data_IF_892559025713
#
_entry.id   IF_892559025713
#
_cell.length_a   1.000
_cell.length_b   1.000
_cell.length_c   1.000
_cell.angle_alpha   90.00
_cell.angle_beta   90.00
_cell.angle_gamma   90.00
#
_symmetry.space_group_name_H-M   'P 1'
#
loop_
_entity.id
_entity.type
_entity.pdbx_description
1 polymer ?
#
# COMPACT_ATOMS: atom_id res chain seq x y z
N UNK A 1 13.45 21.71 13.21
CA UNK A 1 13.18 20.26 13.41
C UNK A 1 12.07 19.92 13.99
N UNK A 2 11.71 20.52 15.58
CA UNK A 2 10.59 20.16 16.31
C UNK A 2 9.26 20.38 15.13
N UNK A 3 9.34 21.10 14.39
CA UNK A 3 7.54 21.06 13.45
C UNK A 3 7.83 20.28 12.10
N UNK A 4 8.87 19.54 12.06
CA UNK A 4 8.95 18.29 11.23
C UNK A 4 7.94 17.40 11.02
N UNK A 5 7.22 16.99 10.04
CA UNK A 5 6.28 15.84 10.38
C UNK A 5 6.20 14.73 9.65
N UNK A 6 5.66 13.90 10.54
CA UNK A 6 6.08 12.26 10.91
C UNK A 6 6.33 12.09 9.14
N UNK A 7 5.38 11.95 8.11
CA UNK A 7 5.79 11.81 6.73
C UNK A 7 6.73 12.48 6.17
N UNK A 8 6.72 13.55 6.63
CA UNK A 8 8.02 14.57 5.65
C UNK A 8 9.41 13.56 5.72
N UNK A 9 9.54 13.35 7.37
CA UNK A 9 10.64 12.42 7.56
C UNK A 9 10.49 11.50 6.80
N UNK A 10 9.88 10.36 6.89
CA UNK A 10 9.98 9.27 5.88
C UNK A 10 10.45 9.60 4.24
N UNK A 11 9.41 10.77 4.06
CA UNK A 11 9.96 11.26 2.52
C UNK A 11 11.37 11.78 2.18
N UNK A 12 11.52 12.81 3.03
CA UNK A 12 13.12 12.82 2.91
C UNK A 12 14.44 11.85 3.32
N UNK A 13 13.81 10.67 3.90
CA UNK A 13 14.87 9.73 3.82
C UNK A 13 14.72 8.70 3.30
N UNK A 14 13.42 8.82 2.11
CA UNK A 14 13.47 7.82 1.28
C UNK A 14 14.32 8.69 -0.12
N UNK A 15 13.88 10.15 -0.06
CA UNK A 15 15.16 11.04 -0.92
C UNK A 15 16.48 10.94 -1.02
N UNK A 16 16.47 10.67 0.10
CA UNK A 16 18.30 10.44 0.78
C UNK A 16 18.58 9.33 0.42
N UNK A 17 17.80 8.58 0.78
CA UNK A 17 18.13 6.54 0.48
C UNK A 17 18.51 6.43 -1.26
N UNK A 18 17.60 7.13 -1.93
CA UNK A 18 17.14 6.79 -3.66
C UNK A 18 18.42 7.80 -4.24
N UNK A 19 19.23 8.65 -3.70
CA UNK A 19 20.37 9.66 -4.12
C UNK A 19 19.77 10.95 -4.62
N UNK A 20 19.00 11.19 -4.63
CA UNK A 20 17.72 12.34 -4.91
C UNK A 20 18.16 13.50 -4.14
N UNK A 21 18.27 13.01 -2.90
CA UNK A 21 18.38 14.14 -2.09
C UNK A 21 20.11 14.62 -1.10
N UNK A 22 20.08 15.90 -0.64
CA UNK A 22 20.87 15.66 0.03
C UNK A 22 20.48 16.64 1.81
N UNK A 23 20.97 15.57 2.74
CA UNK A 23 19.89 16.26 4.52
C UNK A 23 21.19 16.83 4.91
N UNK A 24 20.90 17.54 5.20
CA UNK A 24 21.74 18.02 6.61
C UNK A 24 21.22 19.01 7.46
N UNK A 25 21.79 18.50 8.89
CA UNK A 25 21.30 19.13 10.27
C UNK A 25 22.33 21.10 10.30
N UNK A 26 21.58 22.17 10.22
CA UNK A 26 21.81 23.49 10.51
C UNK A 26 21.61 23.24 12.08
N UNK A 27 22.55 23.47 12.65
CA UNK A 27 22.59 24.27 13.96
C UNK A 27 22.97 26.02 14.23
N UNK A 28 22.49 26.07 14.85
CA UNK A 28 22.48 27.93 15.35
C UNK A 28 23.66 28.37 15.78
N UNK A 29 24.46 29.34 15.46
CA UNK A 29 25.80 30.03 15.54
C UNK A 29 25.11 30.45 17.12
N UNK A 30 23.84 30.26 18.01
CA UNK A 30 24.09 30.79 19.41
C UNK A 30 24.06 29.32 20.53
N UNK A 31 23.83 28.54 19.68
CA UNK A 31 24.24 26.89 20.40
C UNK A 31 25.54 26.75 20.39
N UNK A 32 25.93 27.16 19.31
CA UNK A 32 27.67 26.39 18.92
C UNK A 32 27.98 27.88 19.80
N UNK A 33 28.04 29.00 20.10
CA UNK A 33 28.60 29.87 20.91
C UNK A 33 28.73 29.55 22.65
N UNK A 34 27.35 28.85 23.18
CA UNK A 34 26.91 28.49 24.22
C UNK A 34 27.55 27.25 24.88
N UNK A 35 28.22 26.06 23.60
CA UNK A 35 29.17 24.97 24.58
C UNK A 35 30.43 25.55 24.25
N UNK A 36 30.77 26.61 23.15
CA UNK A 36 31.98 26.92 23.39
C UNK A 36 32.60 27.80 24.99
N UNK A 37 31.28 28.82 24.84
CA UNK A 37 31.51 29.15 26.59
C UNK A 37 31.54 28.39 27.67
N UNK A 38 30.45 27.29 27.64
CA UNK A 38 30.80 26.46 28.30
C UNK A 38 31.80 25.21 28.51
N UNK A 39 32.67 25.10 27.55
CA UNK A 39 33.71 24.10 27.46
C UNK A 39 34.83 25.17 28.15
N UNK A 40 34.80 26.51 27.43
CA UNK A 40 35.89 27.60 27.77
C UNK A 40 35.98 27.76 29.18
N UNK A 41 34.71 28.43 29.57
CA UNK A 41 34.86 27.91 30.97
C UNK A 41 35.16 26.96 32.45
N UNK A 42 34.80 25.77 31.54
CA UNK A 42 34.94 24.47 32.22
C UNK A 42 36.51 24.04 31.89
N UNK A 43 37.40 24.17 31.13
CA UNK A 43 38.98 24.27 30.97
C UNK A 43 39.71 25.58 31.08
N UNK A 44 39.17 26.38 31.05
CA UNK A 44 40.16 27.80 30.60
C UNK A 44 40.12 28.51 32.12
N UNK A 45 39.07 28.13 33.30
CA UNK A 45 38.87 28.85 34.04
C UNK A 45 40.29 28.81 35.19
N UNK A 46 40.50 28.60 35.55
CA UNK A 46 41.92 27.74 36.51
C UNK A 46 43.36 28.10 35.55
N UNK A 47 43.90 28.32 35.96
CA UNK A 47 45.60 28.35 35.18
C UNK A 47 46.37 29.98 34.87
N UNK A 48 47.18 29.31 34.53
CA UNK A 48 47.71 30.88 33.58
C UNK A 48 46.95 31.56 32.50
N UNK A 49 46.80 32.82 32.36
CA UNK A 49 46.66 32.86 31.08
C UNK A 49 47.16 33.37 30.27
N UNK A 50 47.67 32.71 28.80
CA UNK A 50 48.74 32.57 28.01
C UNK A 50 48.17 32.47 26.32
N UNK A 51 48.56 33.64 25.63
CA UNK A 51 47.83 33.56 24.46
C UNK A 51 47.82 31.82 23.18
N UNK A 52 48.99 31.15 23.67
CA UNK A 52 49.21 29.72 22.71
C UNK A 52 48.38 28.61 23.87
N UNK A 53 47.58 29.19 25.30
CA UNK A 53 46.17 28.15 25.55
C UNK A 53 45.54 28.51 24.90
N UNK A 54 45.33 29.55 24.99
CA UNK A 54 43.88 29.72 24.40
C UNK A 54 43.84 29.83 22.81
N UNK A 55 44.67 29.69 22.38
CA UNK A 55 44.73 29.24 21.02
C UNK A 55 44.42 27.86 20.63
N UNK A 56 45.26 26.96 21.33
CA UNK A 56 45.07 25.49 21.59
C UNK A 56 43.60 24.88 22.02
N UNK A 57 43.20 25.59 22.89
CA UNK A 57 42.01 25.41 22.91
C UNK A 57 40.64 25.57 22.05
N UNK A 58 40.99 26.65 21.20
CA UNK A 58 40.26 27.50 20.09
C UNK A 58 40.00 26.49 18.97
N UNK A 59 41.46 25.79 18.46
CA UNK A 59 41.69 24.94 17.59
C UNK A 59 41.28 23.57 18.21
N UNK A 60 41.25 22.97 19.33
CA UNK A 60 40.78 21.69 19.73
C UNK A 60 39.73 21.90 19.92
N UNK A 61 38.58 23.06 20.43
CA UNK A 61 37.20 23.32 20.63
C UNK A 61 36.44 22.92 18.92
N UNK A 62 37.04 23.57 17.88
CA UNK A 62 36.98 23.90 16.10
C UNK A 62 36.85 22.31 15.98
N UNK A 63 38.23 21.65 15.86
CA UNK A 63 38.09 20.27 16.00
C UNK A 63 37.39 19.66 16.59
N UNK A 64 36.98 19.18 17.64
CA UNK A 64 36.25 18.20 18.17
C UNK A 64 34.56 18.60 17.81
N UNK A 65 34.34 19.95 17.76
CA UNK A 65 32.77 20.66 17.43
C UNK A 65 32.81 19.99 15.61
N UNK A 66 33.49 20.39 14.80
CA UNK A 66 33.19 19.60 13.53
C UNK A 66 33.41 18.46 13.32
N UNK A 67 33.90 17.86 13.59
CA UNK A 67 33.97 15.98 13.45
C UNK A 67 33.32 14.82 14.43
N UNK A 68 32.84 16.07 15.53
CA UNK A 68 32.70 15.10 16.71
C UNK A 68 31.40 15.14 17.00
N UNK A 69 31.05 16.60 17.54
CA UNK A 69 30.20 17.00 18.09
C UNK A 69 28.61 17.07 17.19
N UNK A 70 29.13 17.75 16.41
CA UNK A 70 28.46 18.09 14.98
C UNK A 70 27.19 16.94 14.41
N UNK A 71 28.37 16.15 13.91
CA UNK A 71 27.64 14.85 13.29
C UNK A 71 26.91 13.61 14.64
N UNK A 72 27.59 14.12 15.76
CA UNK A 72 26.88 12.96 16.65
C UNK A 72 25.37 13.62 17.20
N UNK A 73 25.47 15.00 17.11
CA UNK A 73 23.79 16.03 17.16
C UNK A 73 23.17 15.67 15.91
N UNK A 74 23.62 15.49 15.00
CA UNK A 74 23.10 15.37 13.57
C UNK A 74 22.37 13.90 13.49
N UNK A 75 22.88 13.17 13.54
CA UNK A 75 22.84 11.57 14.00
C UNK A 75 21.23 11.49 15.08
N UNK A 76 21.87 11.80 16.16
CA UNK A 76 21.17 11.53 17.10
C UNK A 76 19.67 12.32 17.05
N UNK A 77 19.19 13.45 16.23
CA UNK A 77 18.26 14.54 16.00
C UNK A 77 17.19 13.59 14.87
N UNK A 78 18.14 13.27 14.04
CA UNK A 78 17.72 12.10 12.66
C UNK A 78 17.32 10.76 13.22
N UNK A 79 18.25 9.94 14.13
CA UNK A 79 17.79 8.84 14.65
C UNK A 79 16.44 8.77 15.62
N UNK A 80 16.33 9.83 16.29
CA UNK A 80 14.62 10.15 16.99
C UNK A 80 13.65 10.60 15.86
N UNK A 81 14.12 11.81 15.10
CA UNK A 81 12.79 11.74 14.50
C UNK A 81 12.62 10.70 13.30
N UNK A 82 13.34 9.65 13.27
CA UNK A 82 13.17 8.37 12.13
C UNK A 82 12.41 7.88 12.89
N UNK A 83 12.60 7.49 14.34
CA UNK A 83 12.10 6.20 15.23
C UNK A 83 10.52 6.88 15.24
N UNK A 84 9.97 8.23 16.00
CA UNK A 84 8.97 8.68 15.92
C UNK A 84 8.31 8.53 14.88
N UNK A 85 8.95 8.98 13.32
CA UNK A 85 8.36 8.69 12.30
C UNK A 85 7.13 7.58 11.63
N UNK A 86 8.30 6.03 12.23
CA UNK A 86 8.48 5.24 11.93
C UNK A 86 7.31 4.53 13.17
N UNK A 87 7.42 4.88 14.31
CA UNK A 87 6.01 4.66 15.00
C UNK A 87 4.66 5.24 14.54
N UNK A 88 4.88 6.42 14.30
CA UNK A 88 3.47 7.01 13.29
C UNK A 88 2.65 6.54 12.19
N UNK A 89 3.83 5.83 11.11
CA UNK A 89 3.16 5.32 10.14
C UNK A 89 2.74 3.66 10.32
N UNK A 90 3.30 3.14 11.92
CA UNK A 90 3.28 1.06 12.23
C UNK A 90 1.49 1.78 12.74
N UNK A 91 0.95 3.14 13.48
CA UNK A 91 0.20 3.25 13.94
C UNK A 91 -1.18 3.28 13.15
N UNK A 92 -0.58 4.03 11.97
CA UNK A 92 -1.64 4.19 10.92
C UNK A 92 -1.50 3.09 9.63
N UNK A 93 -0.89 2.13 9.51
CA UNK A 93 -0.66 1.13 8.93
C UNK A 93 -1.36 -0.14 9.80
N UNK A 94 -1.81 -0.12 11.23
CA UNK A 94 -2.39 -1.11 12.11
C UNK A 94 -3.81 -0.41 12.11
N UNK A 95 -3.71 0.87 11.79
CA UNK A 95 -5.48 0.99 11.91
C UNK A 95 -6.17 1.07 10.79
N UNK A 96 -5.26 0.90 9.68
CA UNK A 96 -5.86 0.59 8.25
C UNK A 96 -6.08 -0.42 7.87
N UNK A 97 -5.18 -1.22 8.53
CA UNK A 97 -5.48 -2.92 8.20
C UNK A 97 -6.35 -3.46 9.33
N UNK A 98 -6.58 -3.44 10.49
CA UNK A 98 -7.98 -2.94 11.37
C UNK A 98 -9.42 -2.75 10.38
N UNK A 99 -9.39 -1.37 9.71
CA UNK A 99 -10.66 -1.33 8.86
C UNK A 99 -10.54 -2.51 8.27
N UNK A 100 -9.99 -2.98 6.96
CA UNK A 100 -9.84 -3.91 6.29
C UNK A 100 -10.36 -5.23 6.63
N UNK A 101 -10.15 -5.44 7.97
CA UNK A 101 -10.12 -7.12 8.48
C UNK A 101 -11.44 -6.79 8.96
N UNK A 102 -12.36 -6.05 9.30
CA UNK A 102 -13.32 -5.36 10.06
C UNK A 102 -13.90 -4.95 8.78
N UNK A 103 -14.25 -5.15 7.73
CA UNK A 103 -14.82 -4.85 6.83
C UNK A 103 -16.17 -5.60 6.65
N UNK A 104 -17.62 -5.06 6.73
CA UNK A 104 -18.71 -6.34 7.10
C UNK A 104 -18.68 -7.44 5.74
N UNK A 105 -18.85 -8.76 6.25
CA UNK A 105 -18.88 -9.68 5.53
C UNK A 105 -20.04 -10.08 4.73
N UNK A 106 -20.39 -10.71 3.17
CA UNK A 106 -21.74 -10.58 2.56
C UNK A 106 -21.47 -12.36 2.49
N UNK A 107 -21.95 -12.94 3.48
CA UNK A 107 -21.83 -14.50 3.51
C UNK A 107 -23.11 -14.85 3.33
N UNK A 108 -23.04 -16.02 2.34
CA UNK A 108 -24.17 -16.87 1.97
C UNK A 108 -24.58 -16.57 0.38
N UNK A 109 -23.76 -15.53 -0.15
CA UNK A 109 -24.47 -15.04 -1.58
C UNK A 109 -22.83 -15.16 -2.39
N UNK A 110 -23.51 -16.02 -3.51
CA UNK A 110 -22.70 -16.32 -4.80
C UNK A 110 -21.95 -14.94 -5.11
N UNK A 111 -21.18 -15.12 -5.15
CA UNK A 111 -19.97 -13.86 -6.28
C UNK A 111 -19.23 -14.24 -7.32
N UNK A 112 -19.73 -13.66 -8.39
CA UNK A 112 -18.47 -12.83 -9.49
C UNK A 112 -17.49 -12.07 -9.21
N UNK A 113 -16.06 -12.56 -9.22
CA UNK A 113 -15.40 -11.39 -9.17
C UNK A 113 -14.53 -11.70 -10.49
N UNK A 114 -14.13 -9.99 -10.54
CA UNK A 114 -13.06 -9.70 -12.10
C UNK A 114 -11.76 -8.85 -11.47
N UNK A 115 -10.69 -9.64 -11.09
CA UNK A 115 -9.38 -9.11 -10.51
C UNK A 115 -8.81 -8.25 -12.59
N UNK A 116 -8.86 -7.21 -12.62
CA UNK A 116 -9.17 -6.17 -13.92
C UNK A 116 -7.35 -6.17 -14.17
N UNK A 117 -7.36 -6.31 -15.99
CA UNK A 117 -6.12 -6.39 -15.98
C UNK A 117 -6.95 -6.09 -17.84
N UNK A 118 -5.48 -5.64 -18.72
CA UNK A 118 -5.25 -5.22 -19.78
C UNK A 118 -4.98 -5.89 -21.16
N UNK A 119 -3.64 -5.92 -21.47
CA UNK A 119 -3.09 -6.83 -22.04
C UNK A 119 -3.20 -8.69 -21.78
N UNK A 120 -3.20 -8.62 -20.91
CA UNK A 120 -3.52 -10.36 -20.38
C UNK A 120 -4.78 -10.72 -19.59
N UNK A 121 -6.03 -9.95 -20.34
CA UNK A 121 -7.49 -9.96 -20.04
C UNK A 121 -7.47 -9.74 -18.46
N UNK A 122 -8.58 -10.10 -17.97
CA UNK A 122 -9.58 -9.51 -16.46
C UNK A 122 -9.36 -11.13 -16.23
N UNK A 123 -9.11 -11.30 -14.77
CA UNK A 123 -9.48 -12.83 -14.64
C UNK A 123 -10.82 -13.00 -13.48
N UNK A 124 -11.46 -13.50 -14.19
CA UNK A 124 -12.86 -13.97 -13.65
C UNK A 124 -13.02 -15.35 -12.84
N UNK A 125 -13.65 -15.08 -11.64
CA UNK A 125 -14.07 -16.05 -10.62
C UNK A 125 -15.51 -16.21 -10.35
N UNK A 126 -15.98 -17.23 -10.10
CA UNK A 126 -17.52 -17.12 -9.64
C UNK A 126 -17.15 -18.41 -8.28
N UNK A 127 -17.76 -18.24 -7.03
CA UNK A 127 -18.02 -18.39 -5.62
C UNK A 127 -19.31 -18.88 -5.53
N UNK A 128 -19.67 -20.19 -5.07
CA UNK A 128 -21.09 -20.17 -4.33
C UNK A 128 -21.28 -19.51 -3.16
N UNK A 129 -22.28 -19.60 -2.17
CA UNK A 129 -22.50 -18.98 -1.13
C UNK A 129 -21.65 -19.67 -0.29
N UNK A 130 -21.30 -20.65 -0.11
CA UNK A 130 -20.41 -21.40 0.71
C UNK A 130 -18.48 -20.72 0.46
N UNK A 131 -18.28 -20.36 -0.32
CA UNK A 131 -17.06 -20.20 -0.89
C UNK A 131 -16.32 -20.71 -1.69
N UNK A 132 -17.26 -22.27 -2.50
CA UNK A 132 -17.24 -23.21 -3.46
C UNK A 132 -16.43 -22.57 -5.05
N UNK A 133 -15.25 -22.61 -5.20
CA UNK A 133 -14.72 -22.04 -7.01
C UNK A 133 -16.42 -22.99 -7.96
N UNK A 134 -16.87 -22.49 -8.95
CA UNK A 134 -17.72 -22.80 -9.59
C UNK A 134 -17.74 -22.37 -10.74
N UNK A 135 -16.95 -21.16 -11.30
CA UNK A 135 -16.19 -21.49 -12.65
C UNK A 135 -14.68 -20.26 -12.48
N UNK A 136 -13.60 -20.69 -13.17
CA UNK A 136 -13.13 -19.19 -13.61
C UNK A 136 -12.19 -19.35 -14.69
N UNK A 137 -12.37 -18.45 -15.62
CA UNK A 137 -11.74 -18.03 -16.84
C UNK A 137 -11.18 -16.59 -16.51
N UNK A 138 -10.93 -16.56 -17.84
CA UNK A 138 -10.16 -14.90 -18.52
C UNK A 138 -11.00 -14.45 -19.67
N UNK A 139 -11.40 -13.26 -19.18
CA UNK A 139 -12.16 -11.94 -20.11
C UNK A 139 -11.71 -11.05 -21.29
N UNK A 140 -11.42 -11.16 -21.76
CA UNK A 140 -10.51 -9.84 -22.70
C UNK A 140 -11.45 -8.68 -22.55
N UNK A 141 -12.10 -8.00 -21.96
CA UNK A 141 -12.96 -6.73 -21.96
C UNK A 141 -11.97 -5.56 -22.63
N UNK A 142 -12.96 -5.42 -24.17
CA UNK A 142 -12.38 -4.48 -24.95
C UNK A 142 -12.81 -2.75 -23.95
N UNK A 143 -11.96 -2.15 -23.44
CA UNK A 143 -11.83 -1.12 -23.15
C UNK A 143 -11.67 0.11 -24.26
N UNK A 144 -11.32 -0.39 -25.60
CA UNK A 144 -11.32 0.95 -26.62
C UNK A 144 -12.94 1.02 -26.94
N UNK A 145 -13.37 2.63 -26.96
CA UNK A 145 -14.42 3.12 -27.66
C UNK A 145 -14.82 2.06 -28.49
N UNK A 146 -15.62 1.10 -28.65
CA UNK A 146 -15.90 0.52 -29.65
C UNK A 146 -17.66 0.67 -29.68
N UNK A 147 -17.80 1.69 -31.17
CA UNK A 147 -19.59 1.67 -30.83
C UNK A 147 -19.70 0.05 -31.47
N UNK A 148 -20.01 -0.67 -29.80
CA UNK A 148 -20.69 -1.52 -30.41
C UNK A 148 -22.54 -1.61 -30.24
N UNK A 149 -22.98 -1.25 -31.30
CA UNK A 149 -24.19 -1.19 -31.67
C UNK A 149 -25.18 -1.80 -30.26
N UNK A 150 -25.08 -2.74 -30.03
CA UNK A 150 -25.70 -3.86 -29.04
C UNK A 150 -24.93 -4.29 -27.93
N UNK A 151 -25.04 -4.80 -26.58
CA UNK A 151 -24.25 -5.59 -25.94
C UNK A 151 -24.45 -7.00 -26.58
N UNK A 152 -25.14 -7.07 -27.34
CA UNK A 152 -25.56 -8.60 -27.76
C UNK A 152 -24.44 -9.07 -28.84
N UNK A 153 -23.95 -7.82 -29.45
CA UNK A 153 -22.40 -8.08 -30.47
C UNK A 153 -21.32 -7.77 -29.01
N UNK A 154 -20.74 -8.34 -27.86
CA UNK A 154 -20.15 -7.91 -27.28
C UNK A 154 -19.78 -9.56 -26.62
N UNK A 155 -18.79 -9.99 -27.03
CA UNK A 155 -18.91 -11.66 -26.51
C UNK A 155 -18.43 -11.83 -24.73
N UNK A 156 -17.83 -10.61 -24.18
CA UNK A 156 -17.75 -10.60 -22.90
C UNK A 156 -19.24 -10.13 -22.19
N UNK A 157 -19.95 -9.24 -22.90
CA UNK A 157 -20.87 -9.10 -22.24
C UNK A 157 -22.04 -10.38 -22.27
N UNK A 158 -22.03 -11.10 -23.29
CA UNK A 158 -22.76 -12.30 -23.42
C UNK A 158 -22.34 -13.01 -22.13
N UNK A 159 -21.22 -13.91 -22.34
CA UNK A 159 -20.47 -14.50 -21.52
C UNK A 159 -20.67 -13.88 -19.81
N UNK A 160 -20.20 -12.94 -19.62
CA UNK A 160 -20.73 -12.24 -18.46
C UNK A 160 -22.58 -12.85 -18.20
N UNK A 161 -23.11 -12.53 -18.67
CA UNK A 161 -24.53 -12.44 -18.40
C UNK A 161 -24.61 -13.97 -18.19
N UNK A 162 -23.81 -15.13 -18.87
CA UNK A 162 -24.17 -16.74 -18.69
C UNK A 162 -23.60 -16.63 -17.65
N UNK A 163 -22.51 -16.19 -16.96
CA UNK A 163 -22.34 -16.75 -15.79
C UNK A 163 -23.00 -16.71 -14.57
N UNK A 164 -23.17 -15.32 -14.86
CA UNK A 164 -24.00 -14.58 -13.59
C UNK A 164 -25.49 -15.45 -13.29
N UNK A 165 -26.16 -15.68 -14.41
CA UNK A 165 -27.38 -16.66 -14.61
C UNK A 165 -27.63 -18.33 -14.73
N UNK A 166 -26.31 -18.79 -14.67
CA UNK A 166 -26.18 -20.36 -14.55
C UNK A 166 -26.18 -20.44 -13.44
N UNK A 167 -25.33 -19.10 -12.58
CA UNK A 167 -24.57 -19.28 -10.96
C UNK A 167 -25.63 -18.83 -9.74
N UNK A 168 -26.85 -18.40 -10.10
CA UNK A 168 -28.04 -17.12 -9.48
C UNK A 168 -27.16 -16.10 -8.82
N UNK A 169 -26.05 -15.46 -9.58
CA UNK A 169 -25.24 -14.58 -9.16
C UNK A 169 -25.16 -13.08 -9.21
N UNK A 170 -26.16 -12.31 -8.28
CA UNK A 170 -26.32 -11.17 -8.34
C UNK A 170 -25.19 -9.51 -8.25
N UNK A 171 -23.86 -10.25 -7.67
CA UNK A 171 -22.94 -9.34 -7.03
C UNK A 171 -21.37 -10.02 -7.77
N UNK A 172 -21.07 -8.43 -8.28
CA UNK A 172 -19.56 -8.59 -9.09
C UNK A 172 -18.48 -7.69 -8.33
N UNK A 173 -17.22 -8.39 -7.41
CA UNK A 173 -16.08 -7.60 -7.12
C UNK A 173 -15.34 -7.40 -7.80
N UNK A 174 -15.05 -5.87 -8.08
CA UNK A 174 -14.26 -5.75 -8.80
C UNK A 174 -13.04 -5.06 -8.39
N UNK A 175 -11.73 -6.06 -8.39
CA UNK A 175 -10.15 -5.29 -7.95
C UNK A 175 -10.34 -4.29 -8.19
N UNK A 176 -9.36 -3.14 -6.73
CA UNK A 176 -9.34 -1.86 -7.23
C UNK A 176 -7.59 -1.64 -8.14
N UNK A 177 -7.13 -2.86 -8.48
CA UNK A 177 -6.01 -2.20 -9.20
C UNK A 177 -5.84 -1.74 -10.19
N UNK A 178 -4.82 -1.88 -11.69
CA UNK A 178 -4.92 -1.44 -12.91
C UNK A 178 -6.08 -2.03 -13.74
N UNK A 179 -6.73 -0.91 -14.16
CA UNK A 179 -7.85 -1.55 -15.01
C UNK A 179 -9.47 -1.38 -14.09
N UNK A 180 -9.34 -1.04 -12.69
CA UNK A 180 -10.59 -1.14 -12.27
C UNK A 180 -11.95 0.05 -12.44
N UNK A 181 -10.87 1.11 -13.09
CA UNK A 181 -11.81 2.00 -13.83
C UNK A 181 -12.78 1.82 -14.70
N UNK A 182 -11.74 1.35 -15.66
CA UNK A 182 -12.20 0.83 -17.20
C UNK A 182 -12.84 -0.40 -17.18
N UNK A 183 -13.03 -1.25 -15.91
CA UNK A 183 -13.74 -2.63 -15.73
C UNK A 183 -15.17 -1.85 -14.59
N UNK A 184 -14.87 -1.10 -14.71
CA UNK A 184 -16.15 -0.33 -13.70
C UNK A 184 -16.90 0.25 -14.35
N UNK A 185 -16.69 1.27 -15.40
CA UNK A 185 -17.14 1.90 -16.51
C UNK A 185 -18.02 1.09 -17.61
N UNK A 186 -17.15 0.14 -17.90
CA UNK A 186 -17.99 -1.20 -19.02
C UNK A 186 -19.05 -1.62 -17.72
N UNK A 187 -18.82 -2.14 -16.74
CA UNK A 187 -20.05 -2.50 -15.98
C UNK A 187 -21.10 -1.75 -15.80
N UNK A 188 -21.18 -0.75 -15.44
CA UNK A 188 -21.73 0.30 -15.47
C UNK A 188 -22.99 0.54 -16.14
N UNK A 189 -22.33 0.60 -17.74
CA UNK A 189 -22.88 0.88 -18.97
C UNK A 189 -23.61 -0.78 -18.76
N UNK A 190 -23.36 -1.82 -18.99
CA UNK A 190 -24.09 -3.02 -18.91
C UNK A 190 -25.26 -2.27 -17.66
N UNK A 191 -25.04 -2.63 -16.66
CA UNK A 191 -25.88 -2.14 -15.64
C UNK A 191 -27.16 -1.66 -16.17
N UNK A 192 -26.73 -0.36 -16.60
CA UNK A 192 -27.49 0.90 -16.78
C UNK A 192 -28.46 0.28 -18.03
N UNK A 193 -28.19 -0.20 -19.02
CA UNK A 193 -28.70 -0.34 -20.28
C UNK A 193 -30.08 -1.85 -19.93
N UNK A 194 -29.97 -2.11 -18.82
CA UNK A 194 -30.63 -3.35 -18.20
C UNK A 194 -30.04 -5.02 -18.76
N UNK A 195 -29.03 -4.84 -19.45
CA UNK A 195 -28.26 -5.99 -20.21
C UNK A 195 -28.71 -7.45 -19.05
N UNK A 196 -28.33 -7.36 -17.84
CA UNK A 196 -29.02 -8.45 -16.85
C UNK A 196 -29.93 -8.29 -16.87
N UNK A 197 -31.33 -7.65 -17.33
CA UNK A 197 -32.29 -8.25 -16.23
C UNK A 197 -33.01 -9.57 -17.17
N UNK A 198 -33.86 -9.98 -16.15
CA UNK A 198 -34.50 -9.60 -15.04
C UNK A 198 -33.70 -9.76 -13.82
N UNK A 199 -32.24 -10.30 -13.54
CA UNK A 199 -31.32 -10.21 -12.63
C UNK A 199 -31.59 -8.65 -12.10
N UNK A 200 -31.08 -8.34 -10.67
CA UNK A 200 -30.85 -7.15 -10.69
C UNK A 200 -29.20 -6.87 -10.14
N UNK A 201 -28.42 -6.91 -11.03
CA UNK A 201 -26.82 -6.99 -10.99
C UNK A 201 -26.67 -5.66 -10.36
N UNK A 202 -25.21 -5.46 -9.43
CA UNK A 202 -24.85 -4.57 -8.70
C UNK A 202 -23.51 -5.47 -8.43
N UNK A 203 -22.27 -4.22 -8.55
CA UNK A 203 -21.34 -4.24 -8.41
C UNK A 203 -20.49 -3.21 -7.19
N UNK A 204 -19.55 -3.83 -6.29
CA UNK A 204 -18.44 -3.74 -5.53
C UNK A 204 -17.29 -3.29 -5.60
N UNK A 205 -15.75 -2.74 -5.11
CA UNK A 205 -15.41 -2.42 -4.88
C UNK A 205 -14.24 -2.84 -4.30
N UNK A 206 -13.33 -4.01 -4.02
CA UNK A 206 -12.46 -4.88 -3.59
C UNK A 206 -10.75 -4.56 -3.42
N UNK A 207 -10.54 -4.40 -2.19
CA UNK A 207 -8.97 -4.20 -2.22
C UNK A 207 -8.00 -5.53 -2.73
N UNK A 208 -7.21 -5.63 -3.95
CA UNK A 208 -6.81 -6.45 -4.39
C UNK A 208 -5.43 -6.48 -3.79
N UNK A 209 -4.54 -5.84 -2.34
CA UNK A 209 -3.87 -5.82 -2.22
C UNK A 209 -3.39 -7.28 -1.24
N UNK A 210 -2.26 -7.98 -1.59
CA UNK A 210 -1.96 -9.08 -1.23
C UNK A 210 -2.70 -10.61 -2.08
N UNK A 211 -3.62 -9.99 -3.30
CA UNK A 211 -4.19 -10.94 -3.62
C UNK A 211 -3.12 -12.00 -4.93
N UNK A 212 -2.47 -11.45 -5.01
CA UNK A 212 -1.21 -11.64 -6.64
C UNK A 212 0.26 -12.47 -5.13
N UNK A 213 0.51 -11.69 -3.84
CA UNK A 213 1.18 -12.89 -2.81
C UNK A 213 0.39 -13.90 -2.42
N UNK A 214 -1.07 -14.25 -2.43
CA UNK A 214 -1.73 -15.09 -1.73
C UNK A 214 -1.99 -15.88 -3.15
N UNK A 215 -1.94 -15.76 -4.36
CA UNK A 215 -1.98 -16.81 -5.21
C UNK A 215 -0.84 -17.58 -5.75
N UNK A 216 0.56 -16.61 -5.47
CA UNK A 216 1.50 -17.48 -5.74
C UNK A 216 2.28 -18.39 -4.46
N UNK A 217 1.48 -18.61 -3.33
CA UNK A 217 1.80 -18.84 -2.21
C UNK A 217 1.79 -20.62 -1.93
N UNK A 218 2.22 -21.08 -1.45
CA UNK A 218 2.45 -22.18 -1.49
C UNK A 218 0.79 -22.82 -0.48
N UNK A 219 0.14 -22.10 0.01
CA UNK A 219 -1.27 -22.73 0.89
C UNK A 219 -2.37 -22.46 -0.23
N UNK A 220 -2.23 -21.25 -1.52
CA UNK A 220 -2.74 -21.04 -2.56
C UNK A 220 -2.80 -22.15 -3.78
N UNK A 221 -1.61 -22.60 -3.59
CA UNK A 221 -1.17 -23.95 -4.56
C UNK A 221 -1.70 -25.43 -3.92
N UNK A 222 -1.79 -25.46 -2.70
CA UNK A 222 -2.55 -26.61 -1.95
C UNK A 222 -4.06 -26.87 -2.15
N UNK A 223 -4.18 -25.45 -1.88
CA UNK A 223 -6.10 -24.80 -2.24
C UNK A 223 -6.17 -25.40 -3.39
N UNK A 224 -5.90 -24.52 -4.23
CA UNK A 224 -5.90 -25.16 -5.81
C UNK A 224 -4.90 -25.27 -6.68
N UNK A 225 -4.76 -27.04 -6.39
CA UNK A 225 -3.89 -27.57 -7.15
C UNK A 225 -4.09 -27.32 -8.70
N UNK A 226 -5.37 -27.36 -9.63
CA UNK A 226 -5.52 -27.56 -11.26
C UNK A 226 -6.25 -26.16 -11.54
N UNK A 227 -5.81 -25.37 -10.17
CA UNK A 227 -6.05 -23.82 -11.13
C UNK A 227 -4.98 -23.03 -11.46
N UNK A 228 -4.80 -22.22 -12.60
CA UNK A 228 -3.97 -21.18 -12.83
C UNK A 228 -4.01 -20.26 -11.58
N UNK A 229 -2.18 -20.24 -11.36
CA UNK A 229 -2.52 -18.89 -10.12
C UNK A 229 -2.91 -17.52 -10.64
N UNK A 230 -2.81 -17.29 -11.82
CA UNK A 230 -3.65 -15.76 -12.34
C UNK A 230 -4.85 -15.92 -11.97
N UNK A 231 -5.74 -16.64 -12.50
CA UNK A 231 -7.36 -17.30 -11.49
C UNK A 231 -7.58 -17.19 -10.10
N UNK A 232 -6.38 -17.85 -9.53
CA UNK A 232 -6.63 -17.88 -7.98
C UNK A 232 -6.95 -16.47 -7.51
N UNK A 233 -6.62 -15.33 -8.15
CA UNK A 233 -6.04 -14.11 -7.28
C UNK A 233 -7.61 -13.64 -7.91
N UNK A 234 -8.54 -13.49 -8.40
CA UNK A 234 -9.98 -13.44 -8.50
C UNK A 234 -10.42 -14.32 -7.38
N UNK A 235 -10.67 -15.45 -7.49
CA UNK A 235 -11.30 -16.39 -6.53
C UNK A 235 -10.96 -15.67 -5.39
N UNK A 236 -10.09 -15.02 -4.70
CA UNK A 236 -9.71 -14.47 -3.60
C UNK A 236 -10.26 -13.11 -3.77
N UNK A 237 -10.42 -12.36 -4.58
CA UNK A 237 -11.32 -11.16 -4.46
C UNK A 237 -12.96 -11.65 -4.33
N UNK A 238 -12.93 -12.54 -4.69
CA UNK A 238 -14.41 -12.98 -4.75
C UNK A 238 -15.17 -13.19 -3.26
N UNK A 239 -13.54 -14.25 -2.47
CA UNK A 239 -14.06 -14.54 -0.85
C UNK A 239 -14.05 -13.25 -0.26
N UNK A 240 -12.91 -12.69 -0.73
CA UNK A 240 -12.71 -11.56 0.20
C UNK A 240 -14.11 -10.54 0.11
N UNK A 241 -14.56 -10.60 -0.56
CA UNK A 241 -16.76 -9.83 -0.36
C UNK A 241 -17.17 -10.79 0.68
N UNK A 242 -16.88 -12.15 0.24
CA UNK A 242 -17.90 -13.23 1.40
C UNK A 242 -17.19 -12.69 2.64
N UNK A 243 -16.22 -12.87 3.16
CA UNK A 243 -15.51 -12.76 4.42
C UNK A 243 -14.21 -12.27 4.52
N UNK A 244 -14.22 -11.01 4.53
CA UNK A 244 -12.70 -10.23 3.95
C UNK A 244 -11.89 -10.81 5.27
N UNK A 245 -12.20 -10.80 6.28
CA UNK A 245 -11.23 -11.28 7.62
C UNK A 245 -10.86 -12.57 7.35
N UNK A 246 -11.45 -13.73 6.74
CA UNK A 246 -11.15 -15.05 6.45
C UNK A 246 -10.33 -15.25 5.45
N UNK A 247 -10.52 -14.20 4.24
CA UNK A 247 -9.60 -14.62 3.37
C UNK A 247 -8.10 -13.41 3.54
N UNK A 248 -8.46 -12.57 4.20
CA UNK A 248 -7.21 -11.86 4.22
C UNK A 248 -6.07 -12.57 4.65
N UNK A 249 -6.31 -13.12 6.22
CA UNK A 249 -5.52 -13.34 6.95
C UNK A 249 -4.74 -14.40 6.41
N UNK A 250 -4.97 -15.06 5.42
CA UNK A 250 -3.98 -16.31 4.04
C UNK A 250 -2.79 -15.41 3.95
N UNK A 251 -3.00 -14.24 4.13
CA UNK A 251 -1.36 -12.87 3.53
C UNK A 251 -1.19 -12.79 4.83
N UNK A 252 0.63 -12.50 4.25
CA UNK A 252 1.31 -11.68 5.62
C UNK A 252 0.41 -10.30 5.84
N UNK A 253 0.38 -10.22 7.05
CA UNK A 253 0.17 -8.61 7.26
C UNK A 253 1.17 -7.31 6.26
N UNK A 254 1.94 -7.71 6.33
CA UNK A 254 3.13 -6.36 5.18
C UNK A 254 2.56 -6.54 4.63
N UNK A 255 2.22 -7.41 3.48
CA UNK A 255 1.80 -7.60 2.18
C UNK A 255 0.22 -7.37 1.54
N UNK A 256 -0.48 -7.03 2.75
CA UNK A 256 -1.88 -5.74 2.46
C UNK A 256 -1.80 -4.78 2.37
N UNK A 257 -0.90 -4.01 2.23
CA UNK A 257 -0.25 -2.80 1.38
C UNK A 257 -1.51 -1.65 1.69
N UNK A 258 -1.51 -1.42 3.08
CA UNK A 258 -2.00 -0.58 4.31
C UNK A 258 -1.71 0.79 4.50
N UNK A 259 -0.54 1.12 3.83
CA UNK A 259 -0.24 2.20 3.71
C UNK A 259 0.98 3.24 3.14
N UNK A 260 1.46 4.15 2.79
CA UNK A 260 2.79 4.37 2.31
C UNK A 260 3.79 4.49 2.81
N UNK A 261 4.73 3.69 2.08
CA UNK A 261 5.99 3.87 2.67
C UNK A 261 5.96 2.16 3.59
N UNK A 262 5.70 1.89 3.70
CA UNK A 262 5.38 0.18 4.53
C UNK A 262 6.33 -0.74 3.88
#
# INVERSE_FOLDING_TARGET
>A
VKHVKPHQVLAINRGESQKVLSVKIAVSDWLINKLHDFCKYRWLRTGYEYPLRLHFFEKSFKDAYTRLIHPLIARQVRSTLNQEAERAAIDVFATNLKKLLLTPPLRGTPILSIDPGFSNGCKAAVISSTGTVLAAEVLHINFKPVKFRSPHEDPVAVRLKQLLSTHSCELIGIGNGKGCRETEEYLSQLIQSGWFQPMDVQYTIVSEQGASIYSCSSEALQEFPKLDRNLISAVSLARRVQDPLSEMVKVEPKHLGVGMYQ
#
